data_IF_860533659080
#
_entry.id   IF_860533659080
#
_cell.length_a   1.000
_cell.length_b   1.000
_cell.length_c   1.000
_cell.angle_alpha   90.00
_cell.angle_beta   90.00
_cell.angle_gamma   90.00
#
_symmetry.space_group_name_H-M   'P 1'
#
loop_
_entity.id
_entity.type
_entity.pdbx_description
1 polymer ?
#
# COMPACT_ATOMS: atom_id res chain seq x y z
N UNK A 1 -50.05 -0.86 11.29
CA UNK A 1 -48.46 -0.45 11.49
C UNK A 1 -48.10 -1.34 10.76
N UNK A 2 -47.83 -0.96 9.38
CA UNK A 2 -47.09 -1.98 8.34
C UNK A 2 -45.29 -2.03 8.92
N UNK A 3 -44.95 -3.17 8.98
CA UNK A 3 -43.65 -3.42 9.54
C UNK A 3 -42.85 -3.33 7.63
N UNK A 4 -42.24 -2.36 7.93
CA UNK A 4 -41.07 -1.88 6.66
C UNK A 4 -40.10 -2.62 6.67
N UNK A 5 -40.05 -3.37 5.76
CA UNK A 5 -38.97 -5.09 5.15
C UNK A 5 -37.60 -3.98 5.28
N UNK A 6 -36.60 -4.51 5.86
CA UNK A 6 -35.57 -3.84 5.70
C UNK A 6 -34.37 -4.29 4.20
N UNK A 7 -34.47 -3.20 3.71
CA UNK A 7 -34.18 -3.61 2.17
C UNK A 7 -32.69 -4.91 2.27
N UNK A 8 -32.74 -5.91 1.14
CA UNK A 8 -31.65 -6.50 1.34
C UNK A 8 -30.56 -6.23 0.91
N UNK A 9 -29.30 -6.19 2.12
CA UNK A 9 -28.20 -5.68 1.82
C UNK A 9 -27.48 -6.62 0.82
N UNK A 10 -27.38 -6.27 0.03
CA UNK A 10 -26.16 -7.11 -0.85
C UNK A 10 -25.06 -7.23 -0.43
N UNK A 11 -24.54 -8.51 -0.19
CA UNK A 11 -23.26 -9.12 0.68
C UNK A 11 -22.25 -9.00 -0.24
N UNK A 12 -21.21 -7.43 0.46
CA UNK A 12 -20.37 -7.48 -0.06
C UNK A 12 -20.85 -5.76 -0.66
N UNK A 13 -19.70 -5.03 -0.41
CA UNK A 13 -20.19 -3.36 -0.03
C UNK A 13 -19.26 -3.46 -2.41
N UNK A 14 -20.52 -2.29 -2.42
CA UNK A 14 -20.33 -2.16 -4.28
C UNK A 14 -18.92 -1.25 -4.20
N UNK A 15 -17.97 -1.71 -4.76
CA UNK A 15 -16.70 -1.21 -5.67
C UNK A 15 -17.12 -0.06 -6.72
N UNK A 16 -16.87 0.89 -6.54
CA UNK A 16 -17.30 2.56 -8.60
C UNK A 16 -15.98 1.71 -9.11
N UNK A 17 -16.00 1.65 -10.47
CA UNK A 17 -14.88 1.54 -11.35
C UNK A 17 -15.14 2.72 -12.40
N UNK A 18 -14.88 3.80 -12.31
CA UNK A 18 -15.20 4.82 -12.89
C UNK A 18 -15.25 4.84 -14.50
N UNK A 19 -16.10 4.89 -15.13
CA UNK A 19 -16.36 4.77 -16.99
C UNK A 19 -14.85 5.41 -17.50
N UNK A 20 -14.23 6.33 -17.12
CA UNK A 20 -12.82 7.29 -17.48
C UNK A 20 -11.67 6.34 -17.33
N UNK A 21 -11.78 5.84 -16.05
CA UNK A 21 -10.63 4.51 -15.70
C UNK A 21 -10.52 2.99 -16.44
N UNK A 22 -11.94 2.83 -16.80
CA UNK A 22 -12.50 1.24 -17.38
C UNK A 22 -12.09 1.41 -18.79
N UNK A 23 -12.20 2.78 -19.65
CA UNK A 23 -11.98 3.25 -20.77
C UNK A 23 -10.13 3.89 -21.48
N UNK A 24 -9.34 3.64 -20.16
CA UNK A 24 -8.30 4.23 -20.27
C UNK A 24 -7.58 3.37 -20.43
N UNK A 25 -6.31 4.21 -21.46
CA UNK A 25 -5.17 3.37 -21.91
C UNK A 25 -4.22 2.43 -21.02
N UNK A 26 -4.25 3.54 -20.05
CA UNK A 26 -4.04 2.90 -18.42
C UNK A 26 -4.26 1.41 -18.18
N UNK A 27 -5.56 1.43 -18.08
CA UNK A 27 -6.64 0.02 -17.70
C UNK A 27 -6.54 -0.70 -18.71
N UNK A 28 -7.11 -0.85 -19.99
CA UNK A 28 -6.66 -1.29 -21.52
C UNK A 28 -5.50 -1.85 -21.81
N UNK A 29 -4.19 -1.54 -21.03
CA UNK A 29 -2.89 -2.33 -21.02
C UNK A 29 -2.88 -3.04 -19.67
N UNK A 30 -3.35 -2.82 -18.84
CA UNK A 30 -3.28 -3.69 -17.62
C UNK A 30 -3.50 -5.26 -17.61
N UNK A 31 -2.68 -6.03 -17.12
CA UNK A 31 -2.75 -7.36 -17.27
C UNK A 31 -4.20 -8.08 -16.80
N UNK A 32 -4.72 -8.91 -17.50
CA UNK A 32 -6.12 -9.58 -17.10
C UNK A 32 -6.10 -9.48 -15.76
N UNK A 33 -5.02 -10.25 -14.48
CA UNK A 33 -5.23 -10.55 -13.18
C UNK A 33 -4.69 -8.97 -12.45
N UNK A 34 -4.18 -8.54 -12.91
CA UNK A 34 -4.32 -6.67 -12.41
C UNK A 34 -5.61 -5.85 -12.47
N UNK A 35 -6.33 -6.64 -13.55
CA UNK A 35 -7.70 -5.90 -13.68
C UNK A 35 -8.56 -6.29 -12.71
N UNK A 36 -9.02 -7.66 -12.54
CA UNK A 36 -9.55 -8.15 -11.80
C UNK A 36 -9.42 -7.70 -10.21
N UNK A 37 -8.30 -7.46 -9.71
CA UNK A 37 -7.77 -7.05 -8.60
C UNK A 37 -7.76 -5.64 -8.20
N UNK A 38 -7.91 -4.77 -9.06
CA UNK A 38 -7.85 -3.46 -9.03
C UNK A 38 -9.58 -3.07 -7.84
N UNK A 39 -10.88 -3.48 -8.48
CA UNK A 39 -11.44 -3.03 -8.08
C UNK A 39 -11.34 -3.18 -6.02
N UNK A 40 -10.44 -4.32 -5.51
CA UNK A 40 -10.39 -4.98 -4.71
C UNK A 40 -9.47 -3.49 -3.85
N UNK A 41 -8.21 -3.08 -4.54
CA UNK A 41 -7.51 -2.22 -4.20
C UNK A 41 -8.15 -0.40 -4.70
N UNK A 42 -9.13 -0.67 -4.59
CA UNK A 42 -10.27 0.59 -5.09
C UNK A 42 -11.19 0.95 -3.75
N UNK A 43 -11.60 -0.33 -2.94
CA UNK A 43 -12.68 -0.71 -2.08
C UNK A 43 -12.00 -1.08 -0.90
N UNK A 44 -9.99 -1.02 -0.69
CA UNK A 44 -9.62 -0.06 0.44
C UNK A 44 -10.03 0.78 0.86
N UNK A 45 -9.98 1.69 -0.14
CA UNK A 45 -9.80 3.29 0.53
C UNK A 45 -11.69 3.60 1.12
N UNK A 46 -11.92 3.64 2.14
CA UNK A 46 -13.44 4.02 2.91
C UNK A 46 -13.60 5.40 2.66
N UNK A 47 -13.07 5.96 2.18
CA UNK A 47 -13.49 7.06 1.39
C UNK A 47 -14.13 7.42 0.03
N UNK A 48 -14.97 8.28 0.68
CA UNK A 48 -15.91 8.66 -1.41
C UNK A 48 -15.00 9.12 -2.20
N UNK A 49 -14.54 8.95 -3.14
CA UNK A 49 -14.01 9.06 -4.58
C UNK A 49 -13.68 10.36 -5.21
N UNK A 50 -14.74 11.11 -4.95
CA UNK A 50 -15.09 12.52 -5.11
C UNK A 50 -13.94 13.73 -4.02
N UNK A 51 -13.80 12.97 -2.96
CA UNK A 51 -13.08 13.88 -1.88
C UNK A 51 -11.55 13.94 -2.27
N UNK A 52 -10.90 15.17 -1.90
CA UNK A 52 -9.71 15.13 -2.60
C UNK A 52 -8.50 14.07 -1.74
N UNK A 53 -8.58 13.41 -0.38
CA UNK A 53 -8.04 12.63 0.71
C UNK A 53 -8.58 11.39 0.28
N UNK A 54 -8.98 11.34 -0.82
CA UNK A 54 -9.50 9.62 -1.42
C UNK A 54 -7.94 9.38 -2.36
N UNK A 55 -7.48 9.80 -2.81
CA UNK A 55 -5.69 9.40 -3.33
C UNK A 55 -4.55 9.91 -2.38
N UNK A 56 -4.79 10.25 -1.61
CA UNK A 56 -4.00 10.72 -0.23
C UNK A 56 -4.22 9.58 1.40
N UNK A 57 -5.34 8.96 1.10
CA UNK A 57 -5.14 7.73 1.90
C UNK A 57 -4.77 6.28 1.69
N UNK A 58 -3.59 6.31 2.74
CA UNK A 58 -3.06 5.21 3.11
C UNK A 58 -3.41 3.82 2.96
N UNK A 59 -3.32 2.71 2.37
CA UNK A 59 -3.84 1.48 3.05
C UNK A 59 -2.30 0.32 2.84
N UNK A 60 -2.91 -0.81 3.68
CA UNK A 60 -2.30 -1.80 3.96
C UNK A 60 -2.38 -3.54 3.53
N UNK A 61 -1.10 -3.70 2.42
CA UNK A 61 -1.19 -4.57 1.88
C UNK A 61 -1.00 -6.29 2.09
N UNK A 62 -1.09 -6.92 2.89
CA UNK A 62 -0.43 -8.21 3.43
C UNK A 62 -0.59 -9.50 2.43
N UNK A 63 0.39 -10.08 2.38
CA UNK A 63 0.28 -11.66 1.88
C UNK A 63 -0.62 -12.81 1.98
N UNK A 64 -1.15 -12.20 3.13
CA UNK A 64 -2.54 -13.24 3.78
C UNK A 64 -3.62 -12.40 3.06
N UNK A 65 -4.08 -11.51 2.76
CA UNK A 65 -4.83 -11.08 2.24
C UNK A 65 -4.92 -11.77 0.91
N UNK A 66 -4.47 -11.20 0.21
CA UNK A 66 -3.75 -12.14 -1.05
C UNK A 66 -4.13 -13.58 -1.74
N UNK A 67 -3.47 -14.19 -0.40
CA UNK A 67 -4.00 -15.86 -0.10
C UNK A 67 -5.52 -16.03 -0.07
N UNK A 68 -6.22 -14.95 1.31
CA UNK A 68 -7.69 -14.72 1.16
C UNK A 68 -8.62 -14.77 -0.14
N UNK A 69 -7.86 -14.26 -0.95
CA UNK A 69 -8.37 -13.64 -2.66
C UNK A 69 -8.36 -14.63 -3.73
N UNK A 70 -7.95 -15.84 -3.23
CA UNK A 70 -7.29 -17.14 -4.14
C UNK A 70 -6.33 -16.74 -5.23
N UNK A 71 -5.18 -15.68 -4.60
CA UNK A 71 -4.20 -15.65 -5.47
C UNK A 71 -2.22 -15.65 -4.62
N UNK A 72 -2.30 -16.70 -5.84
CA UNK A 72 -0.79 -17.30 -5.66
C UNK A 72 -0.20 -15.91 -5.00
N UNK A 73 0.88 -16.16 -3.94
CA UNK A 73 2.10 -14.98 -3.93
C UNK A 73 2.66 -14.76 -4.76
N UNK A 74 3.34 -14.87 -5.97
CA UNK A 74 3.97 -14.63 -7.11
C UNK A 74 3.07 -13.93 -8.20
N UNK A 75 1.88 -13.95 -8.08
CA UNK A 75 0.95 -13.76 -9.29
C UNK A 75 0.59 -12.12 -8.66
N UNK A 76 -0.07 -12.77 -7.29
CA UNK A 76 0.17 -10.80 -6.30
C UNK A 76 1.46 -9.94 -6.73
N UNK A 77 2.56 -10.60 -6.45
CA UNK A 77 3.48 -9.47 -6.81
C UNK A 77 3.53 -8.48 -8.42
N UNK A 78 3.27 -9.46 -9.15
CA UNK A 78 3.30 -9.43 -10.19
C UNK A 78 1.80 -8.60 -10.69
N UNK A 79 0.89 -8.63 -9.68
CA UNK A 79 -0.43 -7.46 -9.67
C UNK A 79 0.07 -6.57 -9.31
N UNK A 80 0.82 -6.28 -8.30
CA UNK A 80 1.17 -4.83 -7.48
C UNK A 80 1.67 -3.95 -8.41
N UNK A 81 3.22 -4.73 -8.81
CA UNK A 81 3.98 -4.19 -10.22
C UNK A 81 3.40 -3.61 -10.82
N UNK A 82 2.45 -4.64 -11.68
CA UNK A 82 1.70 -3.92 -13.05
C UNK A 82 0.58 -2.30 -12.29
N UNK A 83 0.49 -2.83 -11.05
CA UNK A 83 -1.04 -1.30 -11.03
C UNK A 83 0.30 -0.05 -10.37
N UNK A 84 1.42 -0.14 -10.04
CA UNK A 84 2.58 0.50 -10.03
C UNK A 84 2.85 0.88 -11.54
N UNK A 85 3.15 0.38 -12.22
CA UNK A 85 3.79 0.86 -13.62
C UNK A 85 2.66 1.23 -14.53
N UNK A 86 1.25 0.71 -14.12
CA UNK A 86 0.38 1.76 -14.85
C UNK A 86 -0.14 3.11 -14.32
N UNK A 87 0.38 3.42 -12.93
CA UNK A 87 -0.01 4.44 -12.28
C UNK A 87 -1.47 4.48 -11.51
N UNK A 88 -1.79 3.29 -11.41
CA UNK A 88 -2.95 3.19 -10.07
C UNK A 88 -2.55 3.49 -8.60
N UNK A 89 -1.40 2.74 -8.43
CA UNK A 89 -0.97 2.62 -7.13
C UNK A 89 0.25 3.24 -6.99
N UNK A 90 0.83 4.06 -5.63
CA UNK A 90 2.16 4.39 -5.39
C UNK A 90 2.19 3.83 -3.69
N UNK A 91 3.52 3.28 -4.00
CA UNK A 91 4.35 2.54 -2.88
C UNK A 91 4.24 3.49 -2.21
N UNK A 92 3.64 3.70 -0.72
CA UNK A 92 4.25 4.79 0.59
C UNK A 92 5.57 4.41 1.13
N UNK A 93 5.73 3.16 1.85
CA UNK A 93 6.59 2.60 2.65
C UNK A 93 6.46 1.14 2.45
N UNK A 94 7.45 0.46 2.60
CA UNK A 94 8.11 -0.78 2.04
C UNK A 94 8.60 -1.38 3.35
N UNK A 95 7.36 -2.33 4.00
CA UNK A 95 7.64 -2.84 4.97
C UNK A 95 8.50 -4.18 4.77
N UNK A 96 9.26 -4.59 6.03
CA UNK A 96 10.42 -5.72 5.92
C UNK A 96 9.72 -6.75 6.58
N UNK A 97 8.54 -6.76 7.40
CA UNK A 97 8.10 -7.74 8.12
C UNK A 97 6.54 -7.12 7.89
N UNK A 98 5.75 -7.36 7.37
CA UNK A 98 3.99 -7.83 7.15
C UNK A 98 2.90 -7.02 6.27
N UNK A 99 3.65 -6.02 5.94
CA UNK A 99 2.93 -5.31 4.96
C UNK A 99 3.86 -3.90 4.40
N UNK A 100 3.24 -3.76 2.88
CA UNK A 100 3.41 -2.63 2.05
C UNK A 100 2.50 -1.63 2.41
N UNK A 101 2.57 -0.40 2.37
CA UNK A 101 1.50 0.74 2.57
C UNK A 101 1.35 1.20 1.42
N UNK A 102 0.48 1.77 0.52
CA UNK A 102 0.23 2.01 -0.60
C UNK A 102 -1.08 2.88 -0.32
N UNK A 103 -0.92 3.74 -1.46
CA UNK A 103 -1.86 4.65 -1.88
C UNK A 103 -2.19 5.16 -2.76
N UNK A 104 -3.22 4.81 -3.46
CA UNK A 104 -4.19 5.23 -4.89
C UNK A 104 -3.22 6.17 -5.43
N UNK A 105 -3.14 6.31 -7.00
CA UNK A 105 -2.31 7.18 -7.93
C UNK A 105 -3.28 7.97 -8.75
N UNK A 106 -3.21 9.20 -9.29
CA UNK A 106 -3.97 9.80 -10.63
C UNK A 106 -2.76 9.22 -11.58
N UNK A 107 -1.20 8.80 -11.51
CA UNK A 107 -0.84 8.99 -12.86
C UNK A 107 -0.99 8.09 -13.46
N UNK A 108 -1.80 7.32 -13.40
CA UNK A 108 -2.77 6.39 -14.13
C UNK A 108 -3.59 7.22 -15.80
N UNK A 109 -4.07 8.17 -15.22
CA UNK A 109 -4.40 9.52 -16.19
C UNK A 109 -3.52 10.17 -17.41
N UNK A 110 -2.01 9.89 -16.86
CA UNK A 110 -1.16 10.58 -17.97
C UNK A 110 -0.22 9.45 -18.87
N UNK A 111 -1.23 8.15 -18.23
CA UNK A 111 -0.52 6.87 -18.62
C UNK A 111 -0.56 7.10 -20.36
N UNK A 112 1.02 6.64 -21.04
CA UNK A 112 0.88 6.37 -22.50
C UNK A 112 0.82 8.23 -23.40
N UNK A 113 1.19 9.79 -21.88
CA UNK A 113 1.29 10.58 -22.57
C UNK A 113 3.16 10.91 -22.27
N UNK A 114 3.56 11.82 -23.05
CA UNK A 114 4.58 12.43 -22.63
C UNK A 114 4.90 12.57 -21.23
N UNK A 115 4.29 12.68 -20.24
CA UNK A 115 3.76 13.72 -18.98
C UNK A 115 3.86 12.98 -18.24
N UNK A 116 3.43 10.87 -18.75
CA UNK A 116 3.57 10.40 -17.67
C UNK A 116 5.10 10.00 -17.08
N UNK A 117 5.22 10.14 -15.72
CA UNK A 117 6.31 9.70 -14.94
C UNK A 117 6.26 8.38 -14.68
N UNK A 118 7.20 7.21 -14.82
CA UNK A 118 7.01 6.10 -14.46
C UNK A 118 7.78 6.27 -12.49
N UNK A 119 7.10 5.67 -11.91
CA UNK A 119 7.59 4.98 -10.54
C UNK A 119 9.02 4.00 -10.65
N UNK A 120 10.32 4.69 -9.95
CA UNK A 120 11.15 4.20 -9.66
C UNK A 120 11.21 2.77 -8.90
N UNK A 121 11.08 1.75 -9.02
CA UNK A 121 10.34 0.60 -7.77
C UNK A 121 11.53 0.31 -7.59
N UNK A 122 12.36 -0.15 -8.23
CA UNK A 122 13.94 -0.52 -7.85
C UNK A 122 14.80 -0.05 -6.94
N UNK A 123 14.81 1.49 -7.57
CA UNK A 123 15.80 2.71 -5.97
C UNK A 123 14.43 2.90 -4.72
N UNK A 124 12.89 2.54 -5.10
CA UNK A 124 12.42 2.74 -3.74
C UNK A 124 12.96 1.72 -2.72
N UNK A 125 12.87 0.61 -3.43
CA UNK A 125 13.10 -0.97 -2.63
C UNK A 125 14.30 -0.81 -2.03
N UNK A 126 15.48 -0.32 -2.76
CA UNK A 126 16.77 -0.10 -2.13
C UNK A 126 16.82 0.69 -1.31
N UNK A 127 16.45 2.17 -1.56
CA UNK A 127 16.12 2.85 -0.22
C UNK A 127 15.65 2.71 0.68
N UNK A 128 14.27 2.12 0.76
CA UNK A 128 13.55 1.41 2.23
C UNK A 128 14.73 0.43 2.49
N UNK A 129 14.95 -0.45 1.98
CA UNK A 129 16.38 -1.83 2.59
C UNK A 129 17.09 -0.71 3.51
N UNK A 130 17.91 0.13 2.85
CA UNK A 130 18.86 1.26 3.58
C UNK A 130 18.53 2.10 4.94
N UNK A 131 17.20 2.69 4.44
CA UNK A 131 16.76 3.03 6.03
C UNK A 131 16.76 2.30 7.09
N UNK A 132 15.91 0.80 6.56
CA UNK A 132 16.29 -0.13 7.38
C UNK A 132 17.01 -0.71 8.19
N UNK A 133 18.48 -0.71 7.48
CA UNK A 133 19.47 -1.21 7.66
C UNK A 133 20.35 0.22 9.02
N UNK A 134 20.17 1.51 8.62
CA UNK A 134 20.51 2.47 8.73
C UNK A 134 19.82 2.85 10.43
N UNK A 135 18.84 2.43 10.59
CA UNK A 135 17.51 2.60 11.81
C UNK A 135 18.53 1.36 12.86
N UNK A 136 18.88 0.26 12.48
CA UNK A 136 19.13 -1.19 13.16
C UNK A 136 20.35 -0.67 14.07
N UNK A 137 21.39 -0.04 12.93
CA UNK A 137 22.44 0.33 13.13
C UNK A 137 22.52 1.57 14.62
N UNK A 138 21.73 2.44 14.70
CA UNK A 138 21.82 3.05 15.43
C UNK A 138 20.94 2.96 16.60
N UNK A 139 20.02 1.64 16.67
CA UNK A 139 19.53 1.21 17.97
C UNK A 139 20.50 0.44 18.20
N UNK A 140 21.27 -0.36 17.78
CA UNK A 140 22.17 -1.52 18.33
C UNK A 140 23.44 -0.66 18.80
N UNK A 141 23.48 0.91 18.75
CA UNK A 141 24.60 1.66 19.47
C UNK A 141 24.26 2.24 20.32
N UNK A 142 22.66 2.71 20.56
CA UNK A 142 22.04 3.15 21.90
C UNK A 142 21.93 1.84 23.06
N UNK A 143 22.14 0.86 22.55
CA UNK A 143 21.71 -0.06 23.32
C UNK A 143 23.22 -1.08 24.44
N UNK A 144 24.32 0.04 23.75
CA UNK A 144 25.43 -0.63 24.57
C UNK A 144 25.29 -0.54 25.70
N UNK A 145 25.60 -0.76 26.78
CA UNK A 145 25.63 -0.36 27.94
C UNK A 145 26.99 0.49 28.55
N UNK A 146 27.10 1.67 28.82
CA UNK A 146 28.17 2.02 29.05
C UNK A 146 28.95 1.50 30.70
N UNK A 147 29.62 0.79 30.16
CA UNK A 147 30.21 -0.09 30.82
C UNK A 147 31.37 0.63 31.67
N UNK A 148 30.75 2.14 31.93
CA UNK A 148 32.16 2.99 33.04
C UNK A 148 31.77 4.14 33.31
N UNK A 149 31.19 4.26 34.74
CA UNK A 149 31.28 5.56 35.81
C UNK A 149 29.60 5.14 36.16
N UNK A 150 29.44 5.61 37.98
CA UNK A 150 30.81 5.78 38.60
C UNK A 150 30.13 5.32 40.08
N UNK A 151 30.79 5.30 40.97
CA UNK A 151 31.10 4.51 42.01
C UNK A 151 29.81 4.71 43.24
N UNK A 152 29.96 3.42 43.70
CA UNK A 152 29.00 3.55 44.84
C UNK A 152 29.61 4.61 46.11
N UNK A 153 28.54 5.60 46.56
CA UNK A 153 29.38 6.27 47.86
C UNK A 153 28.11 5.64 49.08
N UNK A 154 29.09 4.33 49.86
CA UNK A 154 28.52 3.88 50.97
C UNK A 154 28.38 5.23 52.39
N UNK A 155 27.53 5.78 52.45
CA UNK A 155 27.64 6.26 53.41
C UNK A 155 27.49 5.67 54.71
N UNK A 156 28.28 5.21 55.69
CA UNK A 156 27.60 4.64 57.08
C UNK A 156 27.80 5.89 57.76
N UNK A 157 26.93 5.75 58.98
CA UNK A 157 26.67 6.42 60.38
C UNK A 157 26.08 7.86 60.37
#
# INVERSE_FOLDING_TARGET
MSKQKKPKTIPGGYVALPWKMLNHKAYIKLPPNAKGMLPYFLGKVKIHMMEHQYYHAEFSLTYKEAVHLDCARRTFTRIIIALIEHGFIDPVHWGVRNSTIYRLSKRWEMFGTAAFEPFPIKDFKRRQIEKAVQKRRITVVKNEPDQYGEGKQVRQK
#
